data_IF_246162777007
#
_entry.id   IF_246162777007
#
_cell.length_a   1.000
_cell.length_b   1.000
_cell.length_c   1.000
_cell.angle_alpha   90.00
_cell.angle_beta   90.00
_cell.angle_gamma   90.00
#
_symmetry.space_group_name_H-M   'P 1'
#
loop_
_entity.id
_entity.type
_entity.pdbx_description
1 polymer ?
#
# COMPACT_ATOMS: atom_id res chain seq x y z
N UNK A 1 -45.99 4.11 -16.10
CA UNK A 1 -45.01 3.13 -16.26
C UNK A 1 -43.58 3.85 -15.63
N UNK A 2 -43.66 4.92 -14.89
CA UNK A 2 -42.56 5.51 -14.59
C UNK A 2 -42.08 5.81 -13.44
N UNK A 3 -42.73 5.61 -12.52
CA UNK A 3 -42.12 4.83 -10.79
C UNK A 3 -41.35 3.78 -11.04
N UNK A 4 -41.55 2.87 -11.90
CA UNK A 4 -40.64 1.71 -11.94
C UNK A 4 -39.28 1.54 -12.87
N UNK A 5 -39.50 2.54 -13.74
CA UNK A 5 -38.04 2.88 -14.41
C UNK A 5 -37.13 3.92 -13.09
N UNK A 6 -38.09 5.12 -12.76
CA UNK A 6 -36.92 5.64 -11.80
C UNK A 6 -37.09 4.72 -10.50
N UNK A 7 -37.77 4.02 -9.65
CA UNK A 7 -37.04 3.03 -8.66
C UNK A 7 -35.90 2.24 -9.19
N UNK A 8 -35.79 1.53 -10.44
CA UNK A 8 -34.73 0.51 -11.43
C UNK A 8 -33.09 1.75 -11.58
N UNK A 9 -33.86 2.73 -11.83
CA UNK A 9 -32.52 4.44 -11.65
C UNK A 9 -32.02 4.09 -10.67
N UNK A 10 -32.69 4.23 -9.48
CA UNK A 10 -32.15 4.96 -8.16
C UNK A 10 -30.89 3.77 -7.69
N UNK A 11 -31.94 2.39 -7.92
CA UNK A 11 -31.32 1.24 -7.96
C UNK A 11 -29.65 1.14 -7.96
N UNK A 12 -29.80 1.04 -9.87
CA UNK A 12 -28.44 0.89 -10.19
C UNK A 12 -27.41 1.99 -9.95
N UNK A 13 -28.03 3.17 -9.15
CA UNK A 13 -27.36 4.25 -8.98
C UNK A 13 -26.26 4.52 -7.50
N UNK A 14 -27.56 3.95 -6.57
CA UNK A 14 -27.48 3.03 -5.60
C UNK A 14 -26.05 2.05 -4.91
N UNK A 15 -26.24 1.14 -5.84
CA UNK A 15 -25.41 -0.25 -6.29
C UNK A 15 -24.08 0.58 -6.97
N UNK A 16 -24.07 1.26 -7.84
CA UNK A 16 -22.61 1.96 -8.48
C UNK A 16 -22.08 2.56 -7.37
N UNK A 17 -22.18 3.49 -6.31
CA UNK A 17 -21.81 4.69 -5.50
C UNK A 17 -21.57 3.38 -4.40
N UNK A 18 -22.23 2.31 -4.06
CA UNK A 18 -21.60 1.58 -2.90
C UNK A 18 -20.60 0.95 -3.13
N UNK A 19 -20.42 0.26 -4.79
CA UNK A 19 -19.32 -0.60 -5.18
C UNK A 19 -18.25 0.43 -5.15
N UNK A 20 -18.49 1.76 -5.51
CA UNK A 20 -17.02 2.48 -6.02
C UNK A 20 -16.65 2.95 -3.94
N UNK A 21 -17.78 3.19 -3.21
CA UNK A 21 -17.76 3.21 -2.02
C UNK A 21 -16.88 2.29 -1.45
N UNK A 22 -17.08 1.08 -1.66
CA UNK A 22 -16.26 -0.27 -1.15
C UNK A 22 -15.06 -0.70 -1.61
N UNK A 23 -14.72 -0.34 -2.73
CA UNK A 23 -13.45 0.28 -3.27
C UNK A 23 -12.59 0.91 -2.74
N UNK A 24 -13.47 2.31 -2.66
CA UNK A 24 -12.42 3.47 -1.43
C UNK A 24 -11.91 2.89 -0.04
N UNK A 25 -12.88 2.11 0.49
CA UNK A 25 -12.63 1.94 1.61
C UNK A 25 -12.06 0.53 1.94
N UNK A 26 -12.34 -0.37 1.06
CA UNK A 26 -10.63 -1.24 0.37
C UNK A 26 -9.34 -0.44 0.33
N UNK A 27 -9.13 0.50 -0.13
CA UNK A 27 -7.86 1.12 0.29
C UNK A 27 -7.57 1.85 1.21
N UNK A 28 -8.36 2.57 1.99
CA UNK A 28 -8.96 2.93 3.12
C UNK A 28 -8.43 2.36 4.32
N UNK A 29 -8.62 1.12 4.66
CA UNK A 29 -8.88 0.44 5.46
C UNK A 29 -6.92 0.13 6.22
N UNK A 30 -6.09 -0.56 4.67
CA UNK A 30 -5.06 -0.87 5.18
C UNK A 30 -4.08 0.93 5.39
N UNK A 31 -4.62 1.96 4.88
CA UNK A 31 -3.96 3.36 4.89
C UNK A 31 -4.22 3.62 6.42
N UNK A 32 -5.15 3.80 6.75
CA UNK A 32 -5.69 4.46 8.35
C UNK A 32 -4.65 3.47 9.53
N UNK A 33 -4.50 2.06 8.85
CA UNK A 33 -3.75 1.36 10.10
C UNK A 33 -1.98 1.94 9.73
N UNK A 34 -1.79 1.77 8.77
CA UNK A 34 -0.25 2.29 8.68
C UNK A 34 -0.06 3.95 9.06
N UNK A 35 -1.23 5.05 8.90
CA UNK A 35 -1.30 6.27 9.42
C UNK A 35 -0.87 6.22 10.40
N UNK A 36 -1.58 5.84 11.57
CA UNK A 36 -1.65 5.16 13.43
C UNK A 36 -0.26 4.79 13.66
N UNK A 37 0.98 3.84 12.68
CA UNK A 37 2.15 3.86 13.11
C UNK A 37 3.00 4.88 12.52
N UNK A 38 2.58 6.19 12.12
CA UNK A 38 3.70 6.75 12.18
C UNK A 38 4.23 7.25 10.53
N UNK A 39 4.18 5.88 9.35
CA UNK A 39 4.28 6.14 8.51
C UNK A 39 3.50 7.03 7.25
N UNK A 40 4.38 8.18 7.44
CA UNK A 40 3.25 9.14 6.64
C UNK A 40 3.58 8.47 4.98
N UNK A 41 3.04 7.92 4.68
CA UNK A 41 2.34 7.31 3.75
C UNK A 41 1.36 8.41 2.54
N UNK A 42 1.84 9.30 1.88
CA UNK A 42 0.93 10.19 1.01
C UNK A 42 0.32 9.21 -0.06
N UNK A 43 -0.85 10.04 -0.37
CA UNK A 43 -1.87 9.11 -1.56
C UNK A 43 -1.16 9.51 -2.39
N UNK A 44 -0.33 10.37 -3.00
CA UNK A 44 0.99 10.60 -4.13
C UNK A 44 1.81 9.77 -4.49
N UNK A 45 2.74 9.07 -2.97
CA UNK A 45 3.29 7.87 -3.44
C UNK A 45 2.61 6.68 -3.26
N UNK A 46 1.52 6.47 -3.08
CA UNK A 46 0.72 5.40 -3.67
C UNK A 46 0.49 5.15 -5.05
N UNK A 47 0.13 6.40 -5.64
CA UNK A 47 -0.30 6.08 -6.73
C UNK A 47 1.19 6.38 -7.47
N UNK A 48 2.37 6.83 -7.40
CA UNK A 48 3.65 6.68 -7.80
C UNK A 48 3.89 5.07 -7.90
N UNK A 49 3.88 4.15 -6.72
CA UNK A 49 3.94 2.91 -6.57
C UNK A 49 3.28 2.26 -7.41
N UNK A 50 2.46 3.16 -7.91
CA UNK A 50 1.05 1.88 -8.56
C UNK A 50 1.41 2.42 -9.87
N UNK A 51 1.64 3.44 -10.35
CA UNK A 51 2.43 3.89 -11.59
C UNK A 51 3.91 2.99 -11.99
N UNK A 52 4.49 2.60 -10.78
CA UNK A 52 6.03 2.09 -11.35
C UNK A 52 5.79 0.39 -11.37
N UNK A 53 4.28 -0.24 -10.83
CA UNK A 53 3.73 -1.55 -11.03
C UNK A 53 4.60 -2.16 -9.74
N UNK A 54 4.06 -1.33 -8.53
CA UNK A 54 4.81 -2.16 -7.29
C UNK A 54 3.26 -2.60 -6.53
N UNK A 55 3.22 -3.88 -5.70
CA UNK A 55 2.26 -4.38 -5.34
C UNK A 55 2.33 -3.98 -4.44
N UNK A 56 1.39 -2.63 -3.78
CA UNK A 56 1.13 -1.84 -2.77
C UNK A 56 0.68 -2.28 -1.32
N UNK A 57 -0.43 -3.38 -1.24
CA UNK A 57 -0.95 -4.00 -0.09
C UNK A 57 0.55 -4.76 -0.05
N UNK A 58 1.30 -5.16 -0.35
CA UNK A 58 3.12 -6.34 -0.16
C UNK A 58 3.70 -5.07 0.87
N UNK A 59 3.94 -3.72 0.17
CA UNK A 59 4.92 -2.94 0.44
C UNK A 59 4.56 -1.95 1.91
N UNK A 60 3.17 -2.46 2.00
CA UNK A 60 2.50 -1.81 3.49
C UNK A 60 2.85 -2.43 4.50
N UNK A 61 2.53 -3.57 4.29
CA UNK A 61 2.71 -5.17 5.22
C UNK A 61 4.19 -4.68 5.35
N UNK A 62 4.89 -4.77 4.67
CA UNK A 62 6.36 -4.96 5.08
C UNK A 62 6.82 -3.55 6.03
N UNK A 63 6.50 -3.19 5.63
CA UNK A 63 6.74 -1.61 6.22
C UNK A 63 5.84 -1.57 7.32
N UNK A 64 4.94 -2.34 7.54
CA UNK A 64 4.41 -2.33 9.05
C UNK A 64 4.91 -2.85 9.78
N UNK A 65 5.57 -4.49 9.81
CA UNK A 65 6.32 -5.11 10.33
C UNK A 65 7.66 -4.78 10.49
N UNK A 66 8.23 -3.84 9.79
CA UNK A 66 9.94 -3.37 10.45
C UNK A 66 8.98 -2.56 11.09
N UNK A 67 8.25 -1.17 11.10
CA UNK A 67 7.87 -0.59 12.15
C UNK A 67 7.63 -1.09 13.57
N UNK A 68 6.59 -2.49 13.43
CA UNK A 68 6.48 -3.23 14.55
C UNK A 68 7.84 -3.91 15.23
N UNK A 69 8.95 -4.35 14.29
CA UNK A 69 10.01 -4.48 14.79
C UNK A 69 11.03 -3.41 15.52
N UNK A 70 10.83 -1.87 15.60
CA UNK A 70 10.92 -0.98 16.10
C UNK A 70 12.19 -0.02 15.39
N UNK A 71 11.83 -1.07 13.89
CA UNK A 71 13.23 -0.50 12.48
C UNK A 71 12.33 0.90 12.67
N UNK A 72 12.66 2.23 12.28
CA UNK A 72 12.36 3.26 11.76
C UNK A 72 12.78 3.40 10.56
N UNK A 73 12.52 2.69 9.53
CA UNK A 73 12.85 2.52 8.20
C UNK A 73 11.55 3.67 7.31
N UNK A 74 11.67 4.54 6.08
CA UNK A 74 10.72 5.10 5.53
C UNK A 74 10.05 4.39 4.57
N UNK A 75 9.27 4.31 3.64
CA UNK A 75 8.35 3.87 2.69
C UNK A 75 9.08 4.12 1.52
N UNK A 76 9.51 5.32 1.64
CA UNK A 76 10.32 5.56 -0.01
C UNK A 76 11.70 4.79 -0.06
N UNK A 77 11.96 4.10 1.16
CA UNK A 77 13.53 3.18 1.21
C UNK A 77 13.11 2.12 0.84
N UNK A 78 11.75 1.36 1.33
CA UNK A 78 11.14 -0.05 1.36
C UNK A 78 10.95 0.01 0.20
N UNK A 79 10.40 1.07 -0.79
CA UNK A 79 10.07 0.99 -1.87
C UNK A 79 11.02 1.43 -2.91
N UNK A 80 12.47 2.16 -2.53
CA UNK A 80 13.62 1.72 -3.65
C UNK A 80 14.47 0.90 -3.18
N UNK A 81 14.27 -0.19 -2.27
CA UNK A 81 14.70 -1.69 -2.02
C UNK A 81 13.92 -2.52 -3.10
N UNK A 82 12.99 -2.28 -3.09
CA UNK A 82 11.70 -3.00 -4.10
C UNK A 82 12.06 -3.16 -5.25
N UNK A 83 11.95 -1.75 -5.52
CA UNK A 83 12.84 -1.55 -7.13
C UNK A 83 13.79 -1.92 -7.58
N UNK A 84 14.51 -1.46 -6.23
CA UNK A 84 16.23 -2.45 -6.63
C UNK A 84 16.17 -3.98 -6.93
N UNK A 85 15.50 -4.48 -6.16
CA UNK A 85 15.63 -6.60 -6.36
C UNK A 85 13.99 -6.30 -6.98
N UNK A 86 13.49 -5.88 -7.93
CA UNK A 86 11.98 -6.04 -8.17
C UNK A 86 12.16 -7.84 -9.10
N UNK A 87 13.75 -7.84 -9.41
CA UNK A 87 13.25 -9.18 -10.15
C UNK A 87 13.91 -10.56 -9.18
N UNK A 88 14.62 -10.02 -7.83
CA UNK A 88 14.67 -11.00 -6.92
C UNK A 88 13.78 -10.91 -5.96
N UNK A 89 12.88 -10.51 -5.84
CA UNK A 89 12.00 -10.41 -4.89
C UNK A 89 10.85 -11.27 -5.05
N UNK A 90 10.58 -12.59 -4.03
CA UNK A 90 9.22 -12.84 -4.23
C UNK A 90 7.94 -12.44 -2.86
N UNK A 91 7.19 -11.92 -3.48
CA UNK A 91 5.90 -11.72 -3.03
C UNK A 91 5.36 -12.68 -1.38
N UNK A 92 5.64 -13.97 -1.96
CA UNK A 92 5.15 -15.40 -1.10
C UNK A 92 6.39 -15.02 0.01
N UNK A 93 7.21 -14.67 -0.16
CA UNK A 93 8.91 -14.85 1.17
C UNK A 93 8.60 -13.36 1.55
N UNK A 94 8.09 -12.92 2.78
CA UNK A 94 7.94 -11.79 3.27
C UNK A 94 9.31 -11.72 4.47
N UNK A 95 9.84 -12.66 4.46
CA UNK A 95 10.42 -12.50 5.82
C UNK A 95 11.91 -12.55 4.62
N UNK A 96 12.47 -12.95 3.75
CA UNK A 96 13.65 -12.83 3.37
C UNK A 96 13.39 -11.01 2.72
N UNK A 97 12.24 -10.01 2.11
CA UNK A 97 12.58 -9.37 1.78
C UNK A 97 12.51 -8.31 3.00
N UNK A 98 12.16 -8.30 4.25
CA UNK A 98 12.08 -7.74 5.55
C UNK A 98 13.87 -7.76 5.69
N UNK A 99 14.71 -8.84 5.54
CA UNK A 99 16.02 -8.77 5.72
C UNK A 99 16.84 -8.39 4.52
N UNK A 100 16.24 -8.38 3.60
CA UNK A 100 16.66 -7.46 2.44
C UNK A 100 17.14 -5.67 2.94
N UNK A 101 15.73 -5.35 3.22
CA UNK A 101 15.18 -3.78 3.71
C UNK A 101 15.85 -3.66 4.57
N UNK A 102 16.48 -4.36 5.74
CA UNK A 102 17.17 -3.97 6.89
C UNK A 102 18.65 -4.01 6.41
N UNK A 103 19.56 -5.16 5.53
CA UNK A 103 20.86 -4.83 5.14
C UNK A 103 20.64 -3.59 4.00
N UNK A 104 19.65 -3.21 3.13
CA UNK A 104 19.90 -2.05 2.44
C UNK A 104 20.02 -0.46 3.34
N UNK A 105 19.12 -0.17 4.45
CA UNK A 105 19.63 1.01 5.52
C UNK A 105 20.58 0.60 5.99
N UNK A 106 21.18 -0.55 6.05
CA UNK A 106 22.32 -0.63 6.50
C UNK A 106 23.42 0.01 5.86
N UNK A 107 23.27 -0.15 4.62
CA UNK A 107 24.31 0.14 3.75
C UNK A 107 24.40 1.46 3.10
N UNK A 108 22.95 2.26 3.55
CA UNK A 108 22.83 3.51 3.15
C UNK A 108 22.76 4.40 4.32
N UNK A 109 23.32 4.16 5.37
CA UNK A 109 23.67 4.52 6.69
C UNK A 109 25.37 4.98 6.88
N UNK A 110 25.74 3.98 6.20
CA UNK A 110 27.50 4.08 6.51
C UNK A 110 28.18 5.18 4.88
N UNK A 111 27.08 6.20 4.79
CA UNK A 111 27.35 7.58 4.08
C UNK A 111 27.39 8.76 4.12
N UNK A 112 27.10 8.56 5.92
CA UNK A 112 27.31 10.19 6.71
C UNK A 112 28.25 10.14 7.91
#
# INVERSE_FOLDING_TARGET
>A
MDKFAAGLLVGCVMTFIAMRLLEFLRILWPWQRAMMSGAQVSLVSILRMRLKGCPVPFLVDAHSALVHSGDKIEMDQVEACYLAHKHEVNEDDMGEFLTMVRDFKRRGSGNV
#
